data_IF_873223378239
#
_entry.id   IF_873223378239
#
_cell.length_a   1.000
_cell.length_b   1.000
_cell.length_c   1.000
_cell.angle_alpha   90.00
_cell.angle_beta   90.00
_cell.angle_gamma   90.00
#
_symmetry.space_group_name_H-M   'P 1'
#
loop_
_entity.id
_entity.type
_entity.pdbx_description
1 polymer ?
#
# COMPACT_ATOMS: atom_id res chain seq x y z
N UNK A 1 -22.77 5.88 -0.70
CA UNK A 1 -21.60 4.93 -1.33
C UNK A 1 -20.71 5.50 -1.68
N UNK A 2 -19.69 4.79 -1.42
CA UNK A 2 -17.99 5.12 -1.40
C UNK A 2 -17.36 5.28 -2.73
N UNK A 3 -16.48 6.23 -2.63
CA UNK A 3 -16.22 6.56 -4.38
C UNK A 3 -14.29 5.91 -4.31
N UNK A 4 -13.81 4.72 -4.68
CA UNK A 4 -12.43 4.53 -4.31
C UNK A 4 -12.31 5.15 -5.52
N UNK A 5 -10.68 5.51 -5.46
CA UNK A 5 -9.78 5.74 -5.97
C UNK A 5 -8.94 4.49 -7.25
N UNK A 6 -8.93 4.33 -7.48
CA UNK A 6 -7.92 3.20 -8.69
C UNK A 6 -6.89 3.74 -9.35
N UNK A 7 -5.64 2.89 -8.50
CA UNK A 7 -4.22 3.71 -8.35
C UNK A 7 -2.98 2.29 -9.35
N UNK A 8 -3.69 1.44 -9.87
CA UNK A 8 -3.14 0.27 -10.51
C UNK A 8 -2.08 0.60 -11.21
N UNK A 9 -2.05 1.77 -11.96
CA UNK A 9 -1.17 2.32 -12.84
C UNK A 9 0.07 2.97 -12.41
N UNK A 10 -0.66 4.10 -11.41
CA UNK A 10 0.06 5.13 -10.91
C UNK A 10 0.60 4.83 -9.21
N UNK A 11 0.18 3.60 -8.90
CA UNK A 11 0.56 3.45 -7.62
C UNK A 11 1.57 4.43 -6.89
N UNK A 12 2.97 4.29 -7.32
CA UNK A 12 4.13 4.98 -7.01
C UNK A 12 4.09 6.27 -6.93
N UNK A 13 2.96 7.17 -8.00
CA UNK A 13 3.15 8.63 -7.97
C UNK A 13 1.76 8.62 -6.74
N UNK A 14 0.97 7.60 -6.60
CA UNK A 14 -0.07 8.40 -5.42
C UNK A 14 0.12 7.71 -4.29
N UNK A 15 1.30 6.71 -3.89
CA UNK A 15 1.52 6.73 -2.73
C UNK A 15 2.18 7.99 -2.20
N UNK A 16 3.61 7.84 -3.12
CA UNK A 16 4.16 9.28 -2.58
C UNK A 16 3.63 11.00 -2.72
N UNK A 17 2.77 11.01 -3.20
CA UNK A 17 1.23 12.40 -2.80
C UNK A 17 0.75 12.16 -1.80
N UNK A 18 0.11 10.88 -1.44
CA UNK A 18 -0.40 9.79 -0.14
C UNK A 18 -0.01 10.66 0.85
N UNK A 19 1.91 10.69 0.63
CA UNK A 19 2.43 10.67 2.22
C UNK A 19 3.12 12.03 2.29
N UNK A 20 3.01 13.26 1.04
CA UNK A 20 3.11 14.29 1.25
C UNK A 20 2.14 15.01 1.64
N UNK A 21 1.31 14.53 1.18
CA UNK A 21 -0.14 15.37 1.39
C UNK A 21 -1.11 14.96 1.91
N UNK A 22 -1.60 14.84 3.30
CA UNK A 22 -2.16 13.69 3.98
C UNK A 22 -3.62 14.39 3.86
N UNK A 23 -4.03 15.46 4.13
CA UNK A 23 -5.19 15.96 4.25
C UNK A 23 -5.99 15.97 2.71
N UNK A 24 -5.03 15.85 1.43
CA UNK A 24 -5.98 15.52 0.55
C UNK A 24 -6.33 14.23 0.56
N UNK A 25 -5.85 12.95 1.06
CA UNK A 25 -6.58 11.87 0.99
C UNK A 25 -7.29 11.34 2.34
N UNK A 26 -6.93 12.05 3.61
CA UNK A 26 -7.39 11.58 4.87
C UNK A 26 -9.15 11.46 4.40
N UNK A 27 -9.58 9.84 4.94
CA UNK A 27 -10.52 9.35 5.22
C UNK A 27 -11.15 9.16 3.52
N UNK A 28 -10.75 9.07 2.28
CA UNK A 28 -11.00 8.82 0.89
C UNK A 28 -10.80 7.46 1.16
N UNK A 29 -10.95 6.75 -0.06
CA UNK A 29 -11.20 5.22 -0.60
C UNK A 29 -10.14 5.26 -1.40
N UNK A 30 -9.42 3.82 -1.53
CA UNK A 30 -8.51 3.60 -2.63
C UNK A 30 -8.76 2.12 -2.79
N UNK A 31 -8.47 2.00 -4.61
CA UNK A 31 -8.38 0.26 -5.06
C UNK A 31 -6.70 0.09 -5.33
N UNK A 32 -6.48 -0.68 -5.65
CA UNK A 32 -4.99 -1.08 -6.08
C UNK A 32 -4.84 -2.32 -5.38
N UNK A 33 -3.51 -2.57 -7.08
CA UNK A 33 -3.42 -3.88 -6.65
C UNK A 33 -1.37 -4.13 -6.63
N UNK A 34 -1.30 -4.59 -5.71
CA UNK A 34 -0.02 -4.64 -4.70
C UNK A 34 0.78 -6.88 -4.62
N UNK A 35 1.49 -6.14 -3.74
CA UNK A 35 2.00 -7.63 -3.21
C UNK A 35 1.97 -7.70 -1.40
N UNK A 36 1.56 -8.73 -1.08
CA UNK A 36 1.75 -8.72 0.36
C UNK A 36 2.89 -8.49 1.12
N UNK A 37 3.21 -7.85 2.13
CA UNK A 37 4.82 -8.06 2.99
C UNK A 37 4.19 -8.02 4.39
N UNK A 38 4.57 -9.59 5.01
CA UNK A 38 4.25 -9.88 6.87
C UNK A 38 5.92 -9.37 7.34
N UNK A 39 5.46 -9.30 8.20
CA UNK A 39 6.73 -8.64 9.08
C UNK A 39 6.39 -9.12 10.93
N UNK A 40 6.90 -9.57 11.13
CA UNK A 40 7.23 -10.45 13.15
C UNK A 40 7.16 -9.21 13.46
N UNK A 41 8.04 -7.60 13.32
CA UNK A 41 7.87 -6.68 13.60
C UNK A 41 6.48 -5.87 13.88
N UNK A 42 5.84 -6.03 12.08
CA UNK A 42 3.99 -5.72 12.36
C UNK A 42 3.57 -5.81 13.76
N UNK A 43 2.40 -4.78 13.97
CA UNK A 43 1.19 -5.51 15.10
C UNK A 43 0.81 -6.17 14.27
N UNK A 44 -0.24 -7.17 15.46
CA UNK A 44 -0.80 -8.05 15.31
C UNK A 44 -1.97 -7.90 14.27
N UNK A 45 -2.51 -8.15 13.23
CA UNK A 45 -3.20 -7.46 12.07
C UNK A 45 -2.79 -6.95 10.85
N UNK A 46 -1.61 -6.58 11.33
CA UNK A 46 -0.99 -5.71 10.37
C UNK A 46 -0.66 -6.16 9.47
N UNK A 47 -0.26 -5.59 7.93
CA UNK A 47 0.69 -6.05 6.61
C UNK A 47 0.76 -4.95 5.82
N UNK A 48 1.77 -4.80 5.16
CA UNK A 48 2.17 -4.35 3.97
C UNK A 48 1.56 -4.63 2.75
N UNK A 49 0.97 -3.76 1.96
CA UNK A 49 0.42 -4.40 0.90
C UNK A 49 1.04 -3.04 -0.26
N UNK A 50 1.96 -3.15 -1.03
CA UNK A 50 3.02 -2.56 -2.15
C UNK A 50 3.63 -3.11 -2.86
N UNK A 51 4.46 -2.35 -3.52
CA UNK A 51 4.96 -2.94 -4.54
C UNK A 51 6.52 -2.90 -4.65
N UNK A 52 7.34 -3.40 -5.14
CA UNK A 52 8.77 -3.33 -5.49
C UNK A 52 9.12 -2.11 -6.14
N UNK A 53 9.82 -1.33 -6.26
CA UNK A 53 9.98 -0.01 -6.96
C UNK A 53 11.70 0.02 -7.11
N UNK A 54 12.32 0.46 -8.63
CA UNK A 54 13.31 0.92 -8.76
C UNK A 54 13.43 2.62 -8.51
N UNK A 55 14.09 2.93 -8.05
CA UNK A 55 14.33 4.43 -7.61
C UNK A 55 15.72 5.42 -8.46
N UNK A 56 16.71 4.64 -8.30
CA UNK A 56 17.70 4.92 -8.89
C UNK A 56 18.25 4.04 -10.10
N UNK A 57 18.46 2.51 -9.65
CA UNK A 57 18.83 1.88 -10.67
C UNK A 57 18.13 0.11 -10.69
N UNK A 58 18.70 -0.55 -11.06
CA UNK A 58 18.34 -1.75 -11.38
C UNK A 58 19.10 -2.56 -9.98
N UNK A 59 20.10 -1.87 -9.16
CA UNK A 59 20.32 -2.56 -7.82
C UNK A 59 19.51 -2.03 -6.98
N UNK A 60 18.74 -1.17 -7.11
CA UNK A 60 18.20 -0.15 -5.88
C UNK A 60 16.65 -0.40 -5.88
N UNK A 61 16.29 -1.77 -5.97
CA UNK A 61 14.81 -2.39 -5.67
C UNK A 61 14.57 -2.48 -4.30
N UNK A 62 13.60 -1.43 -4.25
CA UNK A 62 12.67 -1.55 -2.53
C UNK A 62 11.37 -1.73 -2.43
N UNK A 63 11.11 -2.43 -1.33
CA UNK A 63 9.70 -2.51 -1.73
C UNK A 63 9.12 -1.41 -0.65
N UNK A 64 8.06 -1.18 -1.50
CA UNK A 64 7.63 0.41 -0.91
C UNK A 64 5.70 0.17 -1.03
N UNK A 65 4.93 0.59 0.40
CA UNK A 65 3.52 0.33 0.12
C UNK A 65 3.22 0.89 1.77
N UNK A 66 1.75 1.40 2.18
CA UNK A 66 1.55 1.69 3.80
C UNK A 66 1.31 0.08 3.95
N UNK A 67 1.21 0.91 5.58
CA UNK A 67 0.68 -0.55 6.59
C UNK A 67 -1.01 -0.43 6.07
N UNK A 68 -1.33 -1.57 6.67
CA UNK A 68 -3.10 -1.85 5.72
C UNK A 68 -2.99 -3.05 7.44
N UNK A 69 -4.36 -2.33 8.31
CA UNK A 69 -4.95 -3.41 8.83
C UNK A 69 -5.84 -3.99 8.44
N UNK A 70 -5.69 -5.37 8.40
CA UNK A 70 -6.25 -6.22 8.06
C UNK A 70 -6.35 -7.96 8.30
N UNK A 71 -7.39 -7.44 9.39
CA UNK A 71 -6.80 -9.16 10.27
C UNK A 71 -8.02 -10.23 9.69
N UNK A 72 -7.11 -11.21 10.13
CA UNK A 72 -7.32 -12.61 9.79
C UNK A 72 -6.77 -13.27 8.00
N UNK A 73 -6.27 -12.12 7.71
CA UNK A 73 -5.43 -12.22 6.55
C UNK A 73 -4.35 -12.99 6.90
N UNK A 74 -4.47 -14.30 6.03
CA UNK A 74 -3.02 -15.66 5.88
C UNK A 74 -2.74 -15.88 4.75
N UNK A 75 -1.63 -14.50 4.55
CA UNK A 75 -1.29 -14.90 2.86
C UNK A 75 0.24 -14.59 2.88
N UNK A 76 0.57 -15.40 2.14
CA UNK A 76 2.59 -14.87 2.17
C UNK A 76 2.68 -14.50 1.48
N UNK A 77 4.18 -13.75 1.94
CA UNK A 77 5.34 -13.05 1.36
C UNK A 77 4.79 -12.72 -0.37
N UNK A 78 4.54 -11.68 -0.63
CA UNK A 78 4.89 -11.98 -2.49
C UNK A 78 3.37 -12.26 -2.84
N UNK A 79 2.46 -12.91 -2.64
CA UNK A 79 1.45 -12.73 -2.88
C UNK A 79 0.71 -11.02 -3.77
N UNK A 80 0.03 -11.74 -4.89
CA UNK A 80 -0.38 -10.42 -5.64
C UNK A 80 -1.94 -10.89 -4.68
N UNK A 81 -2.62 -9.05 -4.73
CA UNK A 81 -4.06 -9.29 -4.34
C UNK A 81 -4.58 -7.11 -4.78
N UNK A 82 -5.42 -7.72 -4.97
CA UNK A 82 -6.30 -6.36 -5.32
C UNK A 82 -7.00 -6.01 -4.02
N UNK A 83 -6.72 -4.74 -3.06
CA UNK A 83 -7.40 -4.20 -2.07
C UNK A 83 -7.93 -3.10 -2.30
N UNK A 84 -9.23 -2.79 -1.48
CA UNK A 84 -10.22 -1.93 -1.00
C UNK A 84 -9.92 -1.14 -0.32
N UNK A 85 -9.63 -0.28 0.38
CA UNK A 85 -9.76 0.15 1.47
C UNK A 85 -9.93 1.80 1.81
N UNK A 86 -9.99 2.16 3.43
CA UNK A 86 -10.06 3.59 3.69
C UNK A 86 -9.30 3.81 3.71
N UNK A 87 -8.42 4.98 3.29
CA UNK A 87 -7.19 6.04 4.06
C UNK A 87 -7.03 6.50 5.11
N UNK A 88 -6.60 6.46 6.13
CA UNK A 88 -6.32 6.54 7.35
C UNK A 88 -4.91 7.76 7.82
N UNK A 89 -4.55 8.37 8.19
CA UNK A 89 -3.43 8.59 8.62
C UNK A 89 -3.05 8.64 10.54
N UNK A 90 -2.46 8.28 10.97
CA UNK A 90 -1.98 8.22 12.75
C UNK A 90 -0.44 8.90 12.65
N UNK A 91 -0.50 9.82 13.60
CA UNK A 91 0.85 10.50 14.34
C UNK A 91 1.55 9.60 14.84
N UNK A 92 3.02 9.36 14.32
CA UNK A 92 4.10 8.97 14.98
C UNK A 92 4.39 9.79 15.91
N UNK A 93 5.35 9.09 17.04
CA UNK A 93 5.80 9.95 18.44
C UNK A 93 6.80 11.08 17.70
N UNK A 94 7.28 11.10 16.13
CA UNK A 94 7.94 12.49 16.36
C UNK A 94 6.66 13.87 15.64
N UNK A 95 5.38 13.39 15.69
CA UNK A 95 4.32 14.13 14.88
C UNK A 95 3.86 13.94 13.57
N UNK A 96 5.18 13.26 13.27
CA UNK A 96 4.78 12.87 11.74
C UNK A 96 3.73 11.92 11.27
N UNK A 97 2.84 12.50 10.61
CA UNK A 97 1.64 11.66 9.88
C UNK A 97 1.94 10.13 9.01
N UNK A 98 1.36 9.16 9.68
CA UNK A 98 2.04 7.81 8.56
C UNK A 98 0.30 7.14 8.29
N UNK A 99 0.78 6.94 6.81
CA UNK A 99 -0.29 6.66 6.09
C UNK A 99 -0.75 5.05 6.63
N UNK A 100 -2.25 4.98 6.78
CA UNK A 100 -3.03 3.22 7.34
C UNK A 100 -3.70 3.36 6.32
N UNK A 101 -4.04 1.87 5.93
CA UNK A 101 -5.32 1.56 5.16
C UNK A 101 -5.55 0.71 6.25
N UNK A 102 -7.46 0.82 5.84
CA UNK A 102 -8.07 -0.04 6.80
C UNK A 102 -8.98 -0.65 5.51
N UNK A 103 -8.41 -2.12 5.01
CA UNK A 103 -8.64 -3.17 4.45
C UNK A 103 -10.64 -3.29 4.97
N UNK A 104 -11.09 -3.18 3.55
CA UNK A 104 -12.74 -2.96 3.37
C UNK A 104 -12.74 -4.50 2.94
N UNK A 105 -11.76 -5.07 1.49
CA UNK A 105 -11.94 -6.01 0.74
C UNK A 105 -10.62 -6.46 0.39
N UNK A 106 -10.43 -7.75 -0.21
CA UNK A 106 -8.96 -8.37 -0.28
C UNK A 106 -9.34 -9.32 -1.20
N UNK A 107 -8.38 -9.26 -2.27
CA UNK A 107 -9.26 -10.61 -3.42
C UNK A 107 -7.56 -10.92 -3.78
N UNK A 108 -7.18 -12.33 -3.67
CA UNK A 108 -5.85 -12.45 -4.44
C UNK A 108 -6.14 -12.89 -6.19
N UNK A 109 -4.88 -12.07 -6.78
CA UNK A 109 -4.73 -11.91 -8.34
C UNK A 109 -3.92 -12.58 -8.77
N UNK A 110 -3.83 -12.78 -9.91
CA UNK A 110 -2.20 -13.15 -10.92
C UNK A 110 -1.48 -11.79 -10.87
N UNK A 111 0.08 -12.24 -10.91
CA UNK A 111 1.04 -11.12 -11.18
C UNK A 111 0.59 -10.60 -12.39
N UNK A 112 0.63 -8.67 -11.94
CA UNK A 112 0.62 -8.21 -13.06
C UNK A 112 1.44 -7.40 -14.11
N UNK A 113 1.08 -7.17 -15.41
CA UNK A 113 2.40 -6.50 -16.47
C UNK A 113 3.10 -5.59 -15.20
N UNK A 114 4.00 -5.49 -15.92
CA UNK A 114 5.37 -4.46 -15.21
C UNK A 114 5.25 -4.66 -13.88
N UNK A 115 5.70 -5.61 -12.75
CA UNK A 115 5.36 -6.02 -11.44
C UNK A 115 6.14 -4.74 -10.72
N UNK A 116 7.56 -4.37 -11.13
CA UNK A 116 8.17 -2.91 -10.68
C UNK A 116 8.06 -1.95 -10.79
N UNK A 117 7.79 -1.06 -10.29
CA UNK A 117 7.88 0.29 -10.12
C UNK A 117 9.21 0.79 -10.66
N UNK A 118 9.02 1.87 -11.84
CA UNK A 118 10.15 2.65 -12.23
C UNK A 118 9.99 3.96 -11.65
N UNK A 119 10.55 4.38 -10.84
CA UNK A 119 10.68 5.91 -10.35
C UNK A 119 11.96 6.74 -10.29
N UNK A 120 12.53 6.60 -11.26
CA UNK A 120 13.54 7.09 -12.14
C UNK A 120 13.16 8.48 -12.64
#
# INVERSE_FOLDING_TARGET
MHRYLEQDDDFGVWYIDAIDNPNRYDGKYVIYNGQILNDKSFPKGVIVVGRKAMTCCEDDIQFIGPYVVAKGVELEDYTWVRIKSKINYEEDHDGRKVIILTCEELTKISEILEPVLNLQ
#
